data_IF_732935233731
#
_entry.id   IF_732935233731
#
_cell.length_a   1.000
_cell.length_b   1.000
_cell.length_c   1.000
_cell.angle_alpha   90.00
_cell.angle_beta   90.00
_cell.angle_gamma   90.00
#
_symmetry.space_group_name_H-M   'P 1'
#
loop_
_entity.id
_entity.type
_entity.pdbx_description
1 polymer ?
#
# COMPACT_ATOMS: atom_id res chain seq x y z
N UNK A 1 33.83 65.90 -20.60
CA UNK A 1 34.21 65.11 -22.08
C UNK A 1 33.40 63.63 -21.61
N UNK A 2 32.86 63.41 -20.66
CA UNK A 2 32.81 62.24 -20.53
C UNK A 2 31.44 61.58 -19.09
N UNK A 3 30.12 61.98 -19.56
CA UNK A 3 28.86 62.20 -18.84
C UNK A 3 27.34 61.29 -19.63
N UNK A 4 28.24 60.32 -20.46
CA UNK A 4 26.85 59.97 -21.54
C UNK A 4 27.10 58.55 -21.16
N UNK A 5 27.59 57.83 -20.56
CA UNK A 5 27.58 56.29 -20.37
C UNK A 5 27.38 55.75 -18.83
N UNK A 6 26.01 56.21 -18.43
CA UNK A 6 25.43 55.74 -17.46
C UNK A 6 24.16 55.32 -17.29
N UNK A 7 23.30 55.90 -18.37
CA UNK A 7 21.99 55.71 -18.37
C UNK A 7 21.15 54.85 -18.98
N UNK A 8 21.89 53.70 -19.14
CA UNK A 8 21.44 52.42 -20.39
C UNK A 8 21.64 51.23 -19.54
N UNK A 9 21.62 51.21 -18.24
CA UNK A 9 21.58 49.17 -17.35
C UNK A 9 20.64 49.95 -16.05
N UNK A 10 19.31 50.57 -16.09
CA UNK A 10 18.45 49.81 -15.20
C UNK A 10 16.94 48.64 -15.79
N UNK A 11 17.03 48.22 -17.07
CA UNK A 11 16.25 48.07 -17.78
C UNK A 11 16.57 46.28 -18.00
N UNK A 12 18.11 46.14 -17.57
CA UNK A 12 18.45 44.23 -17.95
C UNK A 12 18.11 43.76 -16.73
N UNK A 13 18.01 44.16 -15.36
CA UNK A 13 18.11 43.88 -13.91
C UNK A 13 16.16 43.47 -13.82
N UNK A 14 15.36 43.84 -14.47
CA UNK A 14 13.76 43.55 -14.51
C UNK A 14 13.55 42.41 -14.65
N UNK A 15 14.41 41.74 -15.44
CA UNK A 15 13.50 40.54 -16.54
C UNK A 15 13.75 39.42 -15.81
N UNK A 16 14.92 39.22 -14.30
CA UNK A 16 15.51 38.04 -14.57
C UNK A 16 14.89 37.84 -12.92
N UNK A 17 13.46 38.52 -12.75
CA UNK A 17 12.61 37.95 -10.96
C UNK A 17 11.53 37.32 -11.82
N UNK A 18 11.19 37.03 -12.70
CA UNK A 18 9.65 36.36 -13.43
C UNK A 18 9.87 34.68 -14.21
N UNK A 19 10.69 34.09 -13.55
CA UNK A 19 10.95 32.66 -14.17
C UNK A 19 11.13 32.23 -12.79
N UNK A 20 10.81 32.17 -11.92
CA UNK A 20 10.63 30.88 -10.34
C UNK A 20 9.21 30.67 -10.31
N UNK A 21 8.88 29.94 -11.68
CA UNK A 21 7.90 29.22 -11.32
C UNK A 21 8.29 27.83 -10.71
N UNK A 22 8.47 28.41 -9.89
CA UNK A 22 8.68 26.87 -8.52
C UNK A 22 7.52 25.70 -9.26
N UNK A 23 7.92 25.07 -9.99
CA UNK A 23 6.68 23.98 -10.03
C UNK A 23 6.59 22.95 -8.51
N UNK A 24 5.74 23.54 -7.93
CA UNK A 24 5.31 22.36 -6.88
C UNK A 24 4.92 21.49 -7.44
N UNK A 25 5.89 20.38 -7.75
CA UNK A 25 5.21 19.02 -7.68
C UNK A 25 5.30 18.68 -6.07
N UNK A 26 3.85 17.76 -6.25
CA UNK A 26 3.36 17.31 -5.31
C UNK A 26 4.31 16.35 -4.56
N UNK A 27 4.59 16.55 -3.15
CA UNK A 27 5.98 15.75 -2.56
C UNK A 27 5.02 14.40 -2.52
N UNK A 28 5.91 13.25 -2.67
CA UNK A 28 5.57 12.61 -2.81
C UNK A 28 5.88 11.64 -1.57
N UNK A 29 4.64 11.68 -0.38
CA UNK A 29 4.80 11.47 0.97
C UNK A 29 5.49 9.95 0.63
N UNK A 30 6.62 9.60 0.83
CA UNK A 30 6.95 8.08 1.03
C UNK A 30 6.52 7.73 2.45
N UNK A 31 5.58 7.34 2.60
CA UNK A 31 5.06 6.43 3.80
C UNK A 31 6.37 5.42 4.03
N UNK A 32 6.32 5.28 4.82
CA UNK A 32 7.41 4.14 5.49
C UNK A 32 6.49 2.88 5.70
N UNK A 33 7.15 1.72 5.28
CA UNK A 33 6.52 0.05 5.23
C UNK A 33 5.42 0.18 5.93
N UNK A 34 5.91 0.39 7.62
CA UNK A 34 4.76 0.81 8.80
C UNK A 34 3.92 1.27 8.81
N UNK A 35 3.80 2.39 7.93
CA UNK A 35 2.55 2.94 8.03
C UNK A 35 1.47 2.02 6.53
N UNK A 36 1.67 1.42 5.96
CA UNK A 36 1.29 1.46 4.56
C UNK A 36 -0.26 0.57 5.35
N UNK A 37 -1.32 0.74 4.85
CA UNK A 37 -2.63 -0.05 5.30
C UNK A 37 -2.24 -1.29 4.41
N UNK A 38 -2.69 -2.33 4.92
CA UNK A 38 -3.14 -3.98 4.94
C UNK A 38 -2.67 -3.94 3.24
N UNK A 39 -3.65 -3.26 2.45
CA UNK A 39 -3.83 -3.33 0.97
C UNK A 39 -2.96 -2.81 0.78
N UNK A 40 -2.48 -1.61 0.58
CA UNK A 40 -1.24 -0.79 0.04
C UNK A 40 0.36 -1.85 0.25
N UNK A 41 0.13 -2.47 1.24
CA UNK A 41 1.52 -3.27 1.48
C UNK A 41 1.10 -4.27 0.71
N UNK A 42 -0.03 -5.17 0.48
CA UNK A 42 -0.03 -6.20 -0.69
C UNK A 42 0.20 -5.89 -1.94
N UNK A 43 -0.43 -4.55 -2.24
CA UNK A 43 -0.34 -4.06 -3.36
C UNK A 43 1.29 -4.10 -3.76
N UNK A 44 1.73 -3.34 -3.24
CA UNK A 44 3.48 -2.85 -3.36
C UNK A 44 4.29 -4.61 -3.68
N UNK A 45 3.77 -5.29 -2.67
CA UNK A 45 4.57 -6.91 -2.96
C UNK A 45 3.74 -8.17 -3.45
N UNK A 46 3.24 -7.40 -4.47
CA UNK A 46 2.11 -7.98 -5.32
C UNK A 46 2.43 -9.36 -6.15
N UNK A 47 3.71 -9.43 -6.16
CA UNK A 47 4.55 -10.43 -6.56
C UNK A 47 5.00 -11.74 -5.82
N UNK A 48 4.17 -11.52 -4.49
CA UNK A 48 4.43 -12.60 -3.19
C UNK A 48 3.09 -12.58 -2.92
N UNK A 49 1.90 -11.91 -2.97
CA UNK A 49 0.59 -11.54 -2.79
C UNK A 49 -0.57 -11.64 -3.84
N UNK A 50 -0.04 -11.75 -5.35
CA UNK A 50 -1.07 -11.95 -6.24
C UNK A 50 -2.23 -12.50 -6.07
N UNK A 51 -1.97 -13.54 -5.54
CA UNK A 51 -2.82 -14.97 -5.58
C UNK A 51 -4.20 -14.26 -4.31
N UNK A 52 -3.63 -13.60 -3.31
CA UNK A 52 -4.35 -13.20 -2.27
C UNK A 52 -5.46 -11.81 -2.66
N UNK A 53 -4.42 -10.80 -3.22
CA UNK A 53 -5.17 -9.83 -3.80
C UNK A 53 -6.63 -10.23 -5.09
N UNK A 54 -6.18 -11.01 -5.53
CA UNK A 54 -7.38 -11.76 -6.59
C UNK A 54 -8.28 -12.11 -5.18
N UNK A 55 -8.04 -12.93 -4.71
CA UNK A 55 -9.07 -13.28 -3.33
C UNK A 55 -9.78 -11.97 -2.81
N UNK A 56 -8.85 -10.88 -2.71
CA UNK A 56 -9.90 -9.31 -1.91
C UNK A 56 -10.58 -8.99 -3.07
N UNK A 57 -10.41 -9.33 -4.21
CA UNK A 57 -11.00 -8.55 -5.24
C UNK A 57 -12.24 -9.44 -5.34
N UNK A 58 -12.38 -10.72 -5.56
CA UNK A 58 -13.77 -11.72 -5.72
C UNK A 58 -14.41 -11.38 -4.65
N UNK A 59 -14.01 -11.53 -3.52
CA UNK A 59 -14.71 -11.26 -2.14
C UNK A 59 -15.41 -9.78 -1.95
N UNK A 60 -14.71 -9.20 -2.52
CA UNK A 60 -15.27 -7.38 -2.22
C UNK A 60 -14.41 -6.60 -0.75
N UNK A 61 -13.77 -7.57 -0.33
CA UNK A 61 -12.85 -7.48 0.85
C UNK A 61 -12.15 -6.68 1.33
N UNK A 62 -11.40 -6.19 0.21
CA UNK A 62 -10.14 -4.94 -0.30
C UNK A 62 -10.83 -3.29 0.30
N UNK A 63 -11.62 -3.28 0.48
CA UNK A 63 -12.46 -2.10 0.65
C UNK A 63 -12.21 -2.14 2.41
N UNK A 64 -12.68 -3.21 3.22
CA UNK A 64 -12.70 -3.80 4.13
C UNK A 64 -11.82 -3.65 5.06
N UNK A 65 -10.41 -4.31 4.28
CA UNK A 65 -9.12 -3.69 4.70
C UNK A 65 -8.27 -2.59 4.79
N UNK A 66 -8.91 -1.69 4.51
CA UNK A 66 -8.52 -0.62 4.33
C UNK A 66 -9.54 -0.08 5.11
N UNK A 67 -10.64 -0.37 5.65
CA UNK A 67 -11.48 0.47 6.60
C UNK A 67 -11.01 0.55 7.98
N UNK A 68 -11.22 1.99 8.50
CA UNK A 68 -10.36 2.35 9.55
C UNK A 68 -10.71 1.17 11.24
N UNK A 69 -9.80 0.69 11.12
CA UNK A 69 -9.41 -0.50 12.01
C UNK A 69 -8.14 -0.81 12.56
N UNK A 70 -8.00 -0.84 13.50
CA UNK A 70 -6.79 -2.14 13.89
C UNK A 70 -6.58 -3.83 14.00
N UNK A 71 -6.39 -4.18 12.84
CA UNK A 71 -6.92 -5.28 12.32
C UNK A 71 -5.28 -5.95 12.22
N UNK A 72 -5.01 -7.10 12.90
CA UNK A 72 -3.86 -8.06 12.84
C UNK A 72 -4.27 -9.37 11.48
N UNK A 73 -3.82 -9.09 10.24
CA UNK A 73 -4.00 -10.14 9.00
C UNK A 73 -2.51 -11.04 8.17
N UNK A 74 -2.91 -12.75 8.94
CA UNK A 74 -2.39 -13.30 8.94
C UNK A 74 -2.24 -13.21 7.16
N UNK A 75 -1.28 -12.35 6.04
CA UNK A 75 -1.52 -12.76 4.78
C UNK A 75 -0.87 -13.93 4.82
N UNK A 76 -1.69 -15.00 3.74
CA UNK A 76 -0.95 -16.20 3.14
C UNK A 76 -0.40 -15.66 2.04
N UNK A 77 1.00 -16.02 1.18
CA UNK A 77 1.71 -15.87 -0.06
C UNK A 77 0.64 -16.55 -1.12
N UNK A 78 1.60 -16.61 -2.11
CA UNK A 78 1.34 -16.96 -3.39
C UNK A 78 1.19 -19.08 -3.13
N UNK A 79 2.76 -19.32 -2.72
CA UNK A 79 2.75 -20.93 -2.18
C UNK A 79 1.61 -21.40 -1.29
N UNK A 80 1.47 -20.72 -0.31
CA UNK A 80 0.39 -20.88 0.88
C UNK A 80 -1.14 -21.62 0.08
N UNK A 81 -1.27 -20.17 -1.05
CA UNK A 81 -2.34 -20.35 -1.97
C UNK A 81 -2.60 -21.73 -3.17
N UNK A 82 -1.64 -22.18 -3.56
CA UNK A 82 -1.25 -23.15 -4.81
C UNK A 82 -1.41 -24.40 -3.76
N UNK A 83 -0.74 -24.71 -2.37
CA UNK A 83 -0.79 -25.98 -1.75
C UNK A 83 -1.89 -25.96 -1.26
N UNK A 84 -3.02 -25.35 -0.75
CA UNK A 84 -4.26 -25.24 -0.38
C UNK A 84 -5.32 -25.71 -1.78
N UNK A 85 -5.08 -25.06 -2.54
CA UNK A 85 -5.98 -25.20 -4.16
C UNK A 85 -5.70 -26.62 -4.31
N UNK A 86 -4.13 -27.25 -4.42
CA UNK A 86 -3.50 -28.89 -4.42
C UNK A 86 -4.16 -29.42 -3.59
N UNK A 87 -4.30 -29.34 -2.10
CA UNK A 87 -4.90 -29.87 -1.39
C UNK A 87 -6.50 -29.87 -1.46
N UNK A 88 -7.28 -29.40 -2.04
CA UNK A 88 -8.63 -28.95 -2.11
C UNK A 88 -9.30 -29.40 -3.49
N UNK A 89 -8.21 -30.31 -4.47
CA UNK A 89 -8.24 -30.65 -6.01
C UNK A 89 -8.90 -29.22 -6.73
N UNK A 90 -8.14 -28.13 -6.03
CA UNK A 90 -8.50 -27.49 -7.69
C UNK A 90 -7.28 -26.89 -8.41
N UNK A 91 -7.70 -26.21 -9.59
CA UNK A 91 -6.28 -26.02 -10.10
C UNK A 91 -6.68 -23.89 -9.66
N UNK A 92 -7.55 -22.95 -9.31
CA UNK A 92 -7.38 -21.87 -8.51
C UNK A 92 -7.95 -21.69 -7.76
N UNK A 93 -8.21 -20.41 -7.16
CA UNK A 93 -8.93 -19.65 -5.99
C UNK A 93 -10.16 -19.45 -6.82
N UNK A 94 -10.06 -19.20 -8.19
CA UNK A 94 -11.63 -19.35 -8.88
C UNK A 94 -12.28 -20.30 -9.13
N UNK A 95 -12.12 -21.26 -8.64
CA UNK A 95 -12.66 -23.07 -8.19
C UNK A 95 -13.68 -23.58 -7.21
N UNK A 96 -13.75 -21.62 -6.08
CA UNK A 96 -14.04 -22.13 -4.92
C UNK A 96 -15.28 -21.14 -4.83
N UNK A 97 -16.27 -21.50 -3.93
CA UNK A 97 -17.47 -20.65 -3.94
C UNK A 97 -16.88 -18.82 -3.30
N UNK A 98 -18.15 -18.03 -3.74
CA UNK A 98 -17.33 -16.96 -2.76
C UNK A 98 -17.20 -16.68 -1.44
N UNK A 99 -18.80 -17.23 -0.91
CA UNK A 99 -19.27 -17.33 0.57
C UNK A 99 -18.21 -18.18 1.08
N UNK A 100 -17.17 -19.19 0.34
CA UNK A 100 -16.10 -19.96 1.14
C UNK A 100 -15.04 -18.81 0.95
N UNK A 101 -14.17 -18.80 0.30
CA UNK A 101 -13.62 -17.63 0.33
C UNK A 101 -13.51 -16.31 1.23
N UNK A 102 -14.76 -16.06 1.26
CA UNK A 102 -14.78 -14.57 2.28
C UNK A 102 -14.66 -15.26 3.58
N UNK A 103 -15.25 -16.39 4.02
CA UNK A 103 -15.16 -17.30 5.18
C UNK A 103 -13.55 -17.26 5.37
N UNK A 104 -12.87 -17.74 4.72
CA UNK A 104 -11.06 -17.82 4.79
C UNK A 104 -10.56 -16.81 5.36
N UNK A 105 -10.30 -15.44 4.43
CA UNK A 105 -10.36 -14.15 4.49
C UNK A 105 -10.26 -13.96 5.92
N UNK A 106 -12.09 -13.96 6.72
CA UNK A 106 -12.19 -13.69 7.69
C UNK A 106 -11.33 -14.55 8.85
N UNK A 107 -10.94 -15.37 8.86
CA UNK A 107 -10.67 -16.73 9.59
C UNK A 107 -8.86 -15.98 9.64
N UNK A 108 -8.46 -15.27 8.21
CA UNK A 108 -7.33 -14.79 8.70
C UNK A 108 -6.74 -13.15 8.82
N UNK A 109 -8.25 -12.57 9.97
CA UNK A 109 -8.40 -11.38 10.37
C UNK A 109 -8.78 -11.67 11.93
N UNK A 110 -7.65 -10.69 12.68
CA UNK A 110 -8.21 -10.81 14.21
C UNK A 110 -8.38 -9.21 14.53
N UNK A 111 -9.54 -8.73 14.87
CA UNK A 111 -10.07 -7.46 15.20
C UNK A 111 -9.29 -6.97 16.05
N UNK A 112 -7.72 -7.23 16.70
CA UNK A 112 -7.09 -6.46 17.16
C UNK A 112 -5.41 -6.21 16.73
N UNK A 113 -4.88 -5.04 16.94
CA UNK A 113 -3.65 -4.87 16.58
C UNK A 113 -2.74 -5.76 17.58
N UNK A 114 -2.18 -6.20 16.87
CA UNK A 114 -1.03 -7.09 17.45
C UNK A 114 0.28 -7.02 16.78
N UNK A 115 1.49 -6.47 17.55
CA UNK A 115 2.64 -6.32 17.53
C UNK A 115 3.40 -7.91 17.27
N UNK A 116 4.25 -7.97 16.44
CA UNK A 116 5.25 -9.39 16.19
C UNK A 116 5.74 -9.83 17.72
N UNK A 117 6.06 -9.08 18.66
CA UNK A 117 6.60 -9.18 19.99
C UNK A 117 5.71 -10.09 20.51
N UNK A 118 4.59 -10.02 20.61
CA UNK A 118 3.51 -11.00 21.41
C UNK A 118 3.30 -12.20 20.50
N UNK A 119 4.12 -12.75 19.64
CA UNK A 119 4.20 -13.83 19.35
C UNK A 119 5.21 -14.89 19.79
N UNK A 120 5.99 -14.35 20.29
CA UNK A 120 7.27 -14.78 21.14
C UNK A 120 6.17 -15.97 22.10
N UNK A 121 6.40 -17.23 22.38
CA UNK A 121 5.65 -18.77 22.92
C UNK A 121 4.82 -19.12 22.64
N UNK A 122 4.09 -19.16 21.82
CA UNK A 122 2.78 -18.93 21.37
C UNK A 122 1.89 -19.29 22.21
N UNK A 123 1.68 -18.25 23.12
CA UNK A 123 0.47 -17.49 23.86
C UNK A 123 -0.05 -16.32 23.22
N UNK A 124 -1.40 -16.11 23.30
CA UNK A 124 -1.96 -14.84 22.67
C UNK A 124 -2.15 -14.58 24.05
N UNK A 125 -2.14 -13.14 24.50
CA UNK A 125 -2.20 -12.28 25.80
C UNK A 125 -3.44 -12.03 26.14
N UNK A 126 -4.30 -12.77 27.10
CA UNK A 126 -6.07 -12.70 27.15
C UNK A 126 -6.46 -11.16 27.41
#
# INVERSE_FOLDING_TARGET
MHIVLFLLLPGVTLISILLSCQRNEPAEIFLEEDELQISAYLEKHSDEYSTLLEVLEITDLRNTLNAYGHYTFFAPDNDAFNEFCTSEGKNSVRDFETDYLITLVRYHLIDVEMESAYFRDGAIPD
#
